data_IF_949966443992
#
_entry.id   IF_949966443992
#
_cell.length_a   1.000
_cell.length_b   1.000
_cell.length_c   1.000
_cell.angle_alpha   90.00
_cell.angle_beta   90.00
_cell.angle_gamma   90.00
#
_symmetry.space_group_name_H-M   'P 1'
#
loop_
_entity.id
_entity.type
_entity.pdbx_description
1 polymer ?
#
# COMPACT_ATOMS: atom_id res chain seq x y z
N UNK A 1 -2.60 -15.46 -15.80
CA UNK A 1 -1.21 -15.36 -14.75
C UNK A 1 -1.07 -15.12 -13.56
N UNK A 2 -0.37 -15.88 -12.76
CA UNK A 2 0.05 -15.14 -11.48
C UNK A 2 0.39 -13.74 -11.23
N UNK A 3 0.26 -12.54 -10.36
CA UNK A 3 0.24 -11.47 -10.28
C UNK A 3 1.66 -11.34 -9.65
N UNK A 4 2.49 -10.64 -10.20
CA UNK A 4 3.55 -9.93 -9.72
C UNK A 4 3.37 -9.08 -9.17
N UNK A 5 4.60 -9.39 -8.03
CA UNK A 5 4.92 -8.40 -6.41
C UNK A 5 4.88 -6.77 -7.22
N UNK A 6 4.24 -5.75 -7.18
CA UNK A 6 4.61 -4.62 -7.32
C UNK A 6 5.85 -4.40 -6.71
N UNK A 7 6.49 -3.41 -7.63
CA UNK A 7 8.21 -3.08 -6.82
C UNK A 7 7.78 -1.83 -5.46
N UNK A 8 8.74 -1.30 -4.68
CA UNK A 8 8.68 -0.45 -3.35
C UNK A 8 8.45 0.93 -4.18
N UNK A 9 9.43 1.38 -4.73
CA UNK A 9 9.46 2.44 -5.17
C UNK A 9 8.17 3.07 -6.05
N UNK A 10 7.37 2.03 -6.81
CA UNK A 10 6.19 2.12 -7.07
C UNK A 10 5.55 2.12 -6.49
N UNK A 11 5.27 1.65 -4.94
CA UNK A 11 4.36 1.01 -3.87
C UNK A 11 4.55 2.93 -3.33
N UNK A 12 5.59 3.26 -2.95
CA UNK A 12 5.70 4.89 -2.32
C UNK A 12 5.43 5.97 -3.42
N UNK A 13 5.38 5.60 -4.08
CA UNK A 13 5.13 6.74 -5.10
C UNK A 13 3.54 6.71 -5.53
N UNK A 14 3.25 5.69 -5.61
CA UNK A 14 1.45 5.00 -5.59
C UNK A 14 0.98 5.64 -3.92
N UNK A 15 1.70 5.24 -2.94
CA UNK A 15 1.04 6.14 -1.73
C UNK A 15 1.23 7.34 -1.30
N UNK A 16 1.94 7.91 -1.92
CA UNK A 16 2.20 9.57 -1.92
C UNK A 16 1.16 10.20 -2.92
N UNK A 17 1.08 9.99 -3.92
CA UNK A 17 -0.12 10.06 -5.04
C UNK A 17 -1.51 10.04 -4.31
N UNK A 18 -1.81 9.09 -3.10
CA UNK A 18 -3.05 9.10 -2.37
C UNK A 18 -3.00 10.06 -1.21
N UNK A 19 -1.89 10.12 -0.47
CA UNK A 19 -1.35 11.33 0.75
C UNK A 19 -1.71 12.67 -0.07
N UNK A 20 -1.35 12.85 -1.04
CA UNK A 20 -1.08 14.45 -1.59
C UNK A 20 -2.37 14.76 -2.00
N UNK A 21 -3.92 13.63 -2.22
CA UNK A 21 -5.32 14.02 -2.11
C UNK A 21 -5.51 14.06 -1.17
N UNK A 22 -5.08 14.04 0.22
CA UNK A 22 -5.80 13.96 1.69
C UNK A 22 -5.40 15.79 1.87
N UNK A 23 -6.81 16.32 2.83
CA UNK A 23 -6.39 17.49 3.06
C UNK A 23 -5.53 17.97 4.88
N UNK A 24 -3.96 17.36 4.58
CA UNK A 24 -3.30 17.53 5.41
C UNK A 24 -2.54 18.70 6.20
N UNK A 25 -2.99 18.88 7.85
CA UNK A 25 -2.46 20.19 7.79
C UNK A 25 -0.91 20.26 7.82
N UNK A 26 -0.34 20.98 8.18
CA UNK A 26 1.17 20.91 7.90
C UNK A 26 2.06 22.21 9.00
N UNK A 27 1.58 21.19 10.28
CA UNK A 27 2.69 21.77 11.14
C UNK A 27 3.86 22.33 11.02
N UNK A 28 4.33 23.65 11.63
CA UNK A 28 5.57 24.17 11.51
C UNK A 28 6.37 22.98 12.48
N UNK A 29 6.42 21.82 12.71
CA UNK A 29 7.11 21.12 13.64
C UNK A 29 7.56 20.21 13.17
N UNK A 30 7.28 20.22 11.91
CA UNK A 30 8.15 18.53 10.34
C UNK A 30 8.74 20.02 9.26
N UNK A 31 10.16 19.12 9.25
CA UNK A 31 10.99 19.96 8.35
C UNK A 31 10.73 20.21 6.77
N UNK A 32 9.71 19.60 5.74
CA UNK A 32 9.14 19.52 4.97
C UNK A 32 8.05 18.77 5.06
N UNK A 33 7.00 18.81 3.59
CA UNK A 33 5.73 18.49 3.69
C UNK A 33 5.86 16.97 3.42
N UNK A 34 6.74 16.41 2.58
CA UNK A 34 7.38 15.02 2.72
C UNK A 34 7.08 14.79 3.80
N UNK A 35 7.87 14.65 4.46
CA UNK A 35 7.78 14.08 6.15
C UNK A 35 6.28 14.63 7.11
N UNK A 36 6.13 15.47 6.87
CA UNK A 36 4.37 15.88 7.04
C UNK A 36 3.35 14.51 6.45
N UNK A 37 3.47 14.48 5.47
CA UNK A 37 2.48 13.55 4.80
C UNK A 37 2.78 11.99 4.92
N UNK A 38 4.17 11.60 5.00
CA UNK A 38 4.30 10.19 5.58
C UNK A 38 4.39 9.76 6.89
N UNK A 39 4.54 10.87 7.62
CA UNK A 39 3.96 10.99 9.25
C UNK A 39 2.60 10.26 9.78
N UNK A 40 1.32 11.29 8.62
CA UNK A 40 0.58 11.10 8.59
C UNK A 40 -0.26 9.93 8.17
N UNK A 41 0.53 9.69 7.07
CA UNK A 41 0.15 8.29 6.53
C UNK A 41 0.40 7.15 7.34
N UNK A 42 1.62 7.06 8.28
CA UNK A 42 2.00 6.21 9.51
C UNK A 42 1.12 6.31 10.66
N UNK A 43 0.39 7.31 10.97
CA UNK A 43 -0.34 7.22 11.78
C UNK A 43 -1.72 6.69 11.60
N UNK A 44 -2.55 6.78 10.08
CA UNK A 44 -3.83 6.37 9.19
C UNK A 44 -3.20 4.89 9.42
N UNK A 45 -2.29 4.67 8.83
CA UNK A 45 -1.70 2.70 8.89
C UNK A 45 -1.58 2.56 9.82
N UNK A 46 -1.48 2.50 11.54
CA UNK A 46 -1.29 2.08 12.67
C UNK A 46 -2.85 1.92 13.31
N UNK A 47 -3.59 3.10 12.60
CA UNK A 47 -4.94 2.92 13.23
C UNK A 47 -5.77 2.07 12.54
N UNK A 48 -5.78 1.67 11.34
CA UNK A 48 -5.67 0.78 10.15
C UNK A 48 -5.61 -0.71 10.70
N UNK A 49 -4.33 -0.71 10.99
CA UNK A 49 -4.00 -2.13 11.93
C UNK A 49 -4.44 -2.47 12.96
N UNK A 50 -5.08 -1.76 13.98
CA UNK A 50 -5.36 -2.00 15.12
C UNK A 50 -7.22 -2.36 15.07
N UNK A 51 -7.26 -2.45 13.82
CA UNK A 51 -8.81 -2.66 13.65
C UNK A 51 -9.49 -4.01 13.50
N UNK A 52 -10.50 -4.91 13.45
CA UNK A 52 -11.01 -6.08 13.28
C UNK A 52 -10.71 -6.29 11.72
N UNK A 53 -10.61 -7.74 11.53
CA UNK A 53 -10.12 -7.73 9.77
C UNK A 53 -11.58 -7.74 9.35
N UNK A 54 -11.55 -6.85 8.26
CA UNK A 54 -13.06 -7.19 7.52
C UNK A 54 -12.71 -8.27 6.26
N UNK A 55 -13.61 -9.56 6.90
CA UNK A 55 -13.97 -10.71 5.63
C UNK A 55 -14.39 -10.15 4.51
N UNK A 56 -14.85 -8.97 4.20
CA UNK A 56 -15.34 -8.59 2.58
C UNK A 56 -14.29 -8.00 2.04
N UNK A 57 -12.95 -7.89 2.74
CA UNK A 57 -11.94 -6.96 2.04
C UNK A 57 -11.52 -8.01 1.00
N UNK A 58 -12.03 -7.65 -0.34
CA UNK A 58 -11.22 -8.29 -1.36
C UNK A 58 -10.24 -7.51 -2.31
N UNK A 59 -8.81 -7.92 -2.29
CA UNK A 59 -8.55 -7.38 -3.57
C UNK A 59 -9.13 -7.00 -5.08
N UNK A 60 -8.59 -6.00 -5.41
CA UNK A 60 -9.56 -5.50 -6.50
C UNK A 60 -9.06 -6.32 -7.39
N UNK A 61 -10.50 -6.89 -8.27
CA UNK A 61 -10.15 -7.84 -9.91
C UNK A 61 -9.98 -7.13 -10.98
N UNK A 62 -8.56 -6.18 -11.01
CA UNK A 62 -8.23 -5.38 -11.66
C UNK A 62 -6.83 -5.82 -13.08
N UNK A 63 -6.06 -5.54 -13.64
CA UNK A 63 -5.48 -4.94 -14.39
C UNK A 63 -3.98 -5.25 -13.90
N UNK A 64 -2.87 -6.09 -14.02
CA UNK A 64 -1.63 -5.33 -13.84
C UNK A 64 -0.87 -4.88 -14.90
N UNK A 65 -0.32 -3.43 -14.45
CA UNK A 65 0.32 -2.69 -15.81
C UNK A 65 1.99 -3.93 -16.30
N UNK A 66 1.67 -3.87 -17.46
CA UNK A 66 2.94 -5.11 -18.08
C UNK A 66 4.28 -3.79 -17.08
N UNK A 67 4.49 -2.46 -17.56
CA UNK A 67 5.24 -1.69 -17.95
C UNK A 67 5.96 -1.55 -15.95
N UNK A 68 4.96 -1.20 -15.03
CA UNK A 68 5.24 -1.02 -13.78
C UNK A 68 4.86 -2.08 -12.61
N UNK A 69 4.30 -2.86 -12.85
CA UNK A 69 3.44 -3.79 -11.99
C UNK A 69 2.34 -3.29 -10.98
N UNK A 70 1.60 -1.74 -11.17
CA UNK A 70 0.62 -1.17 -10.92
C UNK A 70 -0.56 -2.10 -10.87
N UNK A 71 -1.41 -2.29 -10.23
CA UNK A 71 -2.99 -2.57 -10.42
C UNK A 71 -4.05 -1.77 -10.74
N UNK A 72 -4.42 -1.90 -11.94
CA UNK A 72 -5.37 -1.24 -12.35
C UNK A 72 -6.72 -1.49 -12.76
N UNK A 73 -8.13 -0.56 -12.38
CA UNK A 73 -9.09 -0.56 -12.52
C UNK A 73 -9.10 -1.42 -13.98
N UNK A 74 -9.84 -2.48 -14.36
CA UNK A 74 -10.53 -3.12 -15.49
C UNK A 74 -11.92 -2.51 -15.76
N UNK A 75 -12.14 -1.76 -16.91
CA UNK A 75 -13.02 -1.09 -17.16
C UNK A 75 -14.26 -1.86 -17.58
N UNK A 76 -15.33 -1.97 -16.80
CA UNK A 76 -16.47 -3.20 -17.04
C UNK A 76 -16.87 -3.34 -18.58
N UNK A 77 -16.98 -2.20 -19.02
CA UNK A 77 -18.10 -1.99 -20.45
C UNK A 77 -17.06 -2.03 -21.96
N UNK A 78 -16.16 -2.35 -22.05
CA UNK A 78 -14.92 -2.10 -23.04
C UNK A 78 -14.29 -3.71 -23.39
N UNK A 79 -14.58 -4.22 -24.63
CA UNK A 79 -13.34 -5.12 -24.69
C UNK A 79 -12.20 -5.15 -24.28
N UNK A 80 -11.68 -5.41 -23.66
CA UNK A 80 -10.57 -5.64 -22.65
C UNK A 80 -9.12 -6.28 -23.48
N UNK A 81 -8.79 -5.16 -24.69
CA UNK A 81 -7.32 -5.75 -25.00
C UNK A 81 -6.42 -5.70 -24.18
N UNK A 82 -6.38 -7.50 -23.88
CA UNK A 82 -5.25 -7.89 -22.77
C UNK A 82 -4.04 -7.21 -23.29
N UNK A 83 -3.78 -7.05 -24.47
CA UNK A 83 -2.63 -6.65 -24.86
C UNK A 83 -1.86 -5.23 -24.49
N UNK A 84 -2.87 -4.27 -23.82
CA UNK A 84 -2.94 -2.78 -23.95
C UNK A 84 -2.44 -2.36 -22.21
N UNK A 85 -2.41 -3.94 -21.44
CA UNK A 85 -2.19 -3.46 -20.18
C UNK A 85 -1.13 -2.46 -19.20
N UNK A 86 -1.48 -1.42 -19.43
CA UNK A 86 -0.76 -0.19 -19.11
C UNK A 86 -1.32 0.73 -18.15
N UNK A 87 -1.42 1.18 -17.08
CA UNK A 87 -1.40 2.10 -15.95
C UNK A 87 -1.24 3.50 -17.04
N UNK A 88 -2.50 4.52 -15.93
CA UNK A 88 -2.78 5.61 -16.62
C UNK A 88 -1.02 6.65 -16.27
N UNK A 89 0.22 6.26 -15.64
CA UNK A 89 1.26 6.30 -15.20
C UNK A 89 1.73 6.03 -16.46
N UNK A 90 1.80 5.02 -16.99
CA UNK A 90 3.49 4.45 -17.92
C UNK A 90 2.30 4.75 -19.40
N UNK A 91 1.08 4.72 -19.51
CA UNK A 91 0.29 5.21 -20.87
C UNK A 91 0.79 5.97 -21.14
N UNK A 92 1.03 7.30 -20.68
CA UNK A 92 1.79 8.52 -21.25
C UNK A 92 3.40 8.23 -21.65
N UNK A 93 3.90 7.64 -21.08
CA UNK A 93 5.33 7.56 -21.11
C UNK A 93 5.68 6.51 -22.50
N UNK A 94 4.88 6.33 -22.89
CA UNK A 94 5.31 5.78 -24.96
C UNK A 94 6.59 6.13 -25.05
N UNK A 95 7.50 5.24 -25.24
CA UNK A 95 8.89 5.33 -25.66
C UNK A 95 8.74 6.09 -26.87
N UNK A 96 9.30 7.15 -27.33
CA UNK A 96 9.52 7.70 -29.16
C UNK A 96 9.92 6.49 -29.84
N UNK A 97 9.28 6.02 -30.82
CA UNK A 97 9.28 4.74 -31.51
C UNK A 97 10.46 4.15 -31.53
N UNK A 98 10.42 3.06 -30.60
CA UNK A 98 11.69 1.80 -30.60
C UNK A 98 10.28 0.55 -31.50
N UNK A 99 10.53 1.18 -32.74
CA UNK A 99 10.62 0.13 -33.93
C UNK A 99 10.83 -1.48 -33.72
N UNK A 100 9.67 -2.03 -34.01
CA UNK A 100 9.73 -3.45 -34.11
C UNK A 100 11.19 -4.26 -33.97
N UNK A 101 11.23 -4.16 -32.87
CA UNK A 101 12.54 -5.48 -32.30
C UNK A 101 11.56 -6.77 -31.45
N UNK A 102 10.92 -7.40 -32.20
CA UNK A 102 10.67 -8.89 -31.56
C UNK A 102 11.91 -9.31 -31.05
N UNK A 103 12.08 -9.67 -29.86
CA UNK A 103 12.74 -11.01 -29.10
C UNK A 103 14.15 -10.60 -28.79
N UNK A 104 14.21 -11.14 -26.79
CA UNK A 104 14.79 -12.25 -26.96
C UNK A 104 14.94 -11.81 -25.34
N UNK A 105 14.61 -13.06 -24.54
CA UNK A 105 15.02 -14.01 -23.58
C UNK A 105 15.42 -13.56 -22.11
N UNK A 106 14.51 -13.40 -21.58
CA UNK A 106 14.81 -13.83 -19.70
C UNK A 106 15.22 -15.08 -20.26
N UNK A 107 16.80 -15.59 -20.21
CA UNK A 107 17.41 -16.36 -19.85
C UNK A 107 18.05 -16.15 -18.07
N UNK A 108 17.93 -16.97 -17.35
CA UNK A 108 18.72 -17.43 -16.45
C UNK A 108 20.23 -16.92 -16.18
N UNK A 109 20.23 -16.16 -14.73
CA UNK A 109 22.07 -16.09 -14.21
C UNK A 109 21.20 -16.10 -12.93
N UNK A 110 21.22 -17.47 -12.46
CA UNK A 110 21.31 -17.68 -11.18
C UNK A 110 23.07 -18.24 -10.70
N UNK A 111 23.57 -17.45 -10.53
CA UNK A 111 24.81 -17.98 -9.63
C UNK A 111 25.47 -16.28 -9.04
N UNK A 112 25.86 -16.47 -8.06
CA UNK A 112 26.37 -15.10 -7.35
C UNK A 112 26.48 -15.22 -5.98
N UNK A 113 27.10 -15.96 -5.00
CA UNK A 113 27.59 -16.02 -3.67
C UNK A 113 27.62 -14.61 -3.08
N UNK A 114 27.29 -14.86 -1.65
CA UNK A 114 27.35 -14.07 -0.78
C UNK A 114 26.35 -12.95 0.14
N UNK A 115 25.74 -13.32 0.81
CA UNK A 115 25.02 -12.29 1.66
C UNK A 115 26.29 -11.52 2.91
N UNK A 116 26.70 -10.27 2.34
CA UNK A 116 27.22 -9.84 3.32
C UNK A 116 26.66 -9.46 4.58
N UNK A 117 27.03 -9.38 5.43
CA UNK A 117 26.20 -9.50 7.16
C UNK A 117 25.49 -8.22 7.14
N UNK A 118 24.16 -7.97 6.82
CA UNK A 118 23.44 -7.30 7.22
C UNK A 118 23.79 -7.12 8.94
N UNK A 119 24.59 -5.75 8.66
CA UNK A 119 24.62 -5.44 10.23
C UNK A 119 23.53 -4.99 11.16
N UNK A 120 22.67 -5.33 12.30
CA UNK A 120 21.80 -5.32 12.71
C UNK A 120 21.43 -4.17 13.25
N UNK A 121 20.70 -3.84 12.79
CA UNK A 121 20.34 -2.08 13.12
C UNK A 121 19.73 -1.99 14.78
N UNK A 122 20.27 -0.56 15.01
CA UNK A 122 20.43 -0.07 16.42
C UNK A 122 18.88 -1.04 16.91
N UNK A 123 18.99 -1.45 18.13
CA UNK A 123 17.70 -2.00 18.54
C UNK A 123 16.54 -1.31 18.61
N UNK A 124 15.30 -1.50 18.00
CA UNK A 124 14.35 -0.19 18.60
C UNK A 124 14.28 0.16 19.61
N UNK A 125 13.63 1.75 19.71
CA UNK A 125 13.62 2.39 20.96
C UNK A 125 12.60 1.52 21.84
N UNK A 126 12.81 1.00 23.39
CA UNK A 126 11.63 0.41 23.11
C UNK A 126 10.14 0.93 23.82
N UNK A 127 9.04 0.37 23.26
CA UNK A 127 8.00 0.92 22.78
C UNK A 127 7.54 1.86 24.31
N UNK A 128 6.97 2.89 24.72
CA UNK A 128 7.14 3.88 25.98
C UNK A 128 4.98 2.16 26.34
N UNK A 129 5.52 1.78 27.59
CA UNK A 129 4.81 1.47 28.54
C UNK A 129 2.95 1.73 27.50
N UNK A 130 2.31 0.54 26.93
CA UNK A 130 1.17 0.76 26.64
C UNK A 130 0.07 0.72 28.07
N UNK A 131 -0.92 2.03 28.11
CA UNK A 131 -0.98 2.05 29.28
C UNK A 131 -2.71 1.22 29.19
N UNK A 132 -2.57 0.54 30.91
CA UNK A 132 -3.17 -1.01 30.93
C UNK A 132 -4.55 -0.11 30.08
N UNK A 133 -5.00 -0.97 29.38
CA UNK A 133 -6.18 -1.39 28.84
C UNK A 133 -7.64 -1.28 29.82
N UNK A 134 -8.56 -0.40 30.63
CA UNK A 134 -8.87 -0.51 31.49
C UNK A 134 -9.74 -1.58 30.96
N UNK A 135 -10.06 -2.31 31.72
CA UNK A 135 -10.72 -3.60 31.50
C UNK A 135 -12.64 -2.98 31.57
N UNK A 136 -13.10 -2.94 30.67
CA UNK A 136 -14.94 -2.67 30.01
C UNK A 136 -15.37 -3.38 31.05
N UNK A 137 -15.69 -2.91 32.51
CA UNK A 137 -16.46 -3.67 33.29
C UNK A 137 -17.92 -3.59 33.17
N UNK A 138 -18.30 -5.17 33.55
CA UNK A 138 -19.65 -5.66 33.58
C UNK A 138 -20.87 -4.29 33.32
N UNK A 139 -21.22 -4.83 32.03
CA UNK A 139 -22.54 -3.71 31.61
C UNK A 139 -24.16 -4.33 32.52
N UNK A 140 -24.22 -2.82 33.56
CA UNK A 140 -25.49 -3.10 34.42
C UNK A 140 -26.56 -3.58 34.24
N UNK A 141 -27.39 -4.42 35.47
CA UNK A 141 -28.37 -5.14 35.27
C UNK A 141 -29.75 -4.77 34.78
N UNK A 142 -30.25 -5.40 34.06
CA UNK A 142 -31.77 -4.80 33.70
C UNK A 142 -32.90 -4.08 34.86
N UNK A 143 -32.94 -3.41 34.81
CA UNK A 143 -34.10 -2.30 35.63
C UNK A 143 -35.15 -3.55 36.19
N UNK A 144 -36.16 -3.28 36.98
CA UNK A 144 -37.14 -4.13 37.08
C UNK A 144 -38.38 -3.22 36.71
N UNK A 145 -39.05 -3.36 35.78
CA UNK A 145 -40.09 -2.80 35.29
C UNK A 145 -41.32 -2.82 36.53
N UNK A 146 -41.65 -1.57 37.26
CA UNK A 146 -42.71 -1.31 38.19
C UNK A 146 -44.07 -1.09 37.83
N UNK A 147 -45.09 -2.06 37.31
CA UNK A 147 -46.14 -2.14 36.71
C UNK A 147 -47.14 -1.03 37.45
N UNK A 148 -47.79 -0.20 37.51
CA UNK A 148 -49.00 0.64 38.29
C UNK A 148 -50.20 -0.14 37.77
#
# INVERSE_FOLDING_TARGET
>A
PALQRTRVEVQIVSLLAVLERWNIPLPRAHCCPYHAYALHGIRVLRKMSGRNCIRTFKPMDGFQCLSCGMLGEAPEDLEYDESRRLCSFCEGVRAPDQGAGAGAALAAEAGGEGPAALAAGPPAPARPDAPPIAAAGPHGKPGKLVSM
#
